data_IF_991925736577
#
_entry.id   IF_991925736577
#
_cell.length_a   1.000
_cell.length_b   1.000
_cell.length_c   1.000
_cell.angle_alpha   90.00
_cell.angle_beta   90.00
_cell.angle_gamma   90.00
#
_symmetry.space_group_name_H-M   'P 1'
#
loop_
_entity.id
_entity.type
_entity.pdbx_description
1 polymer ?
#
# COMPACT_ATOMS: atom_id res chain seq x y z
N UNK A 1 -3.62 -12.09 -9.51
CA UNK A 1 -2.62 -11.80 -10.25
C UNK A 1 -1.66 -11.23 -9.13
N UNK A 2 -1.48 -10.37 -8.57
CA UNK A 2 -0.62 -9.62 -7.31
C UNK A 2 -0.77 -10.61 -6.47
N UNK A 3 -1.82 -11.22 -5.38
CA UNK A 3 -1.83 -12.26 -4.53
C UNK A 3 -2.11 -13.61 -4.81
N UNK A 4 -2.05 -13.67 -6.57
CA UNK A 4 -1.73 -15.52 -6.63
C UNK A 4 -0.57 -15.69 -6.52
N UNK A 5 0.79 -15.16 -5.69
CA UNK A 5 1.51 -15.52 -6.09
C UNK A 5 2.45 -15.02 -5.55
N UNK A 6 3.53 -14.56 -4.55
CA UNK A 6 4.22 -13.89 -3.53
C UNK A 6 5.57 -13.11 -4.48
N UNK A 7 5.67 -13.70 -5.48
CA UNK A 7 6.89 -13.61 -6.80
C UNK A 7 6.69 -12.03 -7.00
N UNK A 8 5.75 -11.92 -7.61
CA UNK A 8 5.56 -10.48 -7.90
C UNK A 8 5.82 -9.19 -7.21
N UNK A 9 5.79 -9.32 -6.09
CA UNK A 9 6.01 -8.47 -5.09
C UNK A 9 7.29 -8.49 -4.45
N UNK A 10 7.80 -9.77 -4.30
CA UNK A 10 9.26 -9.65 -4.20
C UNK A 10 10.20 -9.07 -5.21
N UNK A 11 9.74 -9.77 -6.50
CA UNK A 11 10.40 -8.53 -7.69
C UNK A 11 10.10 -7.25 -7.53
N UNK A 12 9.19 -6.28 -7.20
CA UNK A 12 8.75 -5.25 -7.44
C UNK A 12 9.77 -4.44 -5.75
N UNK A 13 9.75 -5.39 -5.36
CA UNK A 13 10.80 -4.92 -3.74
C UNK A 13 12.11 -4.45 -4.01
N UNK A 14 12.42 -5.88 -4.79
CA UNK A 14 13.78 -6.40 -4.81
C UNK A 14 14.65 -4.78 -6.09
N UNK A 15 13.59 -4.49 -7.24
CA UNK A 15 13.96 -3.24 -8.27
C UNK A 15 14.20 -1.98 -7.53
N UNK A 16 12.80 -1.76 -6.75
CA UNK A 16 12.80 -0.64 -5.97
C UNK A 16 13.85 -0.48 -5.24
N UNK A 17 14.32 -1.33 -4.39
CA UNK A 17 15.78 -1.35 -3.90
C UNK A 17 16.60 -0.93 -4.17
N UNK A 18 17.16 -1.53 -5.40
CA UNK A 18 18.01 -1.61 -6.18
C UNK A 18 17.70 -0.18 -6.74
N UNK A 19 17.10 0.79 -7.44
CA UNK A 19 16.70 1.90 -7.83
C UNK A 19 17.04 2.89 -6.87
N UNK A 20 16.50 2.66 -5.72
CA UNK A 20 16.56 3.72 -4.63
C UNK A 20 17.81 3.87 -4.06
N UNK A 21 18.73 2.68 -3.64
CA UNK A 21 19.71 2.75 -3.35
C UNK A 21 20.72 3.09 -4.37
N UNK A 22 20.89 2.60 -5.81
CA UNK A 22 22.01 2.33 -6.85
C UNK A 22 21.84 3.29 -7.72
N UNK A 23 20.20 2.94 -8.52
CA UNK A 23 20.46 4.03 -9.34
C UNK A 23 20.12 5.47 -9.32
N UNK A 24 18.88 5.29 -8.37
CA UNK A 24 18.91 7.01 -7.85
C UNK A 24 20.03 7.83 -7.38
N UNK A 25 20.42 7.05 -6.40
CA UNK A 25 22.04 8.40 -6.07
C UNK A 25 23.07 8.38 -7.39
N UNK A 26 23.25 7.57 -8.13
CA UNK A 26 24.02 7.27 -9.26
C UNK A 26 23.55 8.94 -10.42
N UNK A 27 22.75 8.66 -10.26
CA UNK A 27 21.85 9.44 -11.46
C UNK A 27 21.49 11.28 -10.89
N UNK A 28 21.68 11.39 -9.19
CA UNK A 28 21.43 12.88 -8.73
C UNK A 28 22.81 12.96 -8.59
N UNK A 29 23.63 12.49 -8.60
CA UNK A 29 25.16 12.70 -8.10
C UNK A 29 25.73 13.95 -8.99
N UNK A 30 25.07 14.53 -9.72
CA UNK A 30 25.73 15.81 -10.77
C UNK A 30 24.49 16.20 -10.90
N UNK A 31 23.71 16.50 -10.26
CA UNK A 31 22.04 17.12 -10.48
C UNK A 31 21.48 18.04 -8.78
N UNK A 32 21.08 19.19 -9.04
CA UNK A 32 20.93 19.88 -8.08
C UNK A 32 19.23 18.88 -7.22
N UNK A 33 19.01 18.89 -6.06
CA UNK A 33 17.89 18.25 -5.77
C UNK A 33 16.25 18.95 -5.78
N UNK A 34 15.79 18.17 -6.73
CA UNK A 34 14.08 18.00 -7.33
C UNK A 34 13.25 19.31 -5.86
N UNK A 35 12.76 20.23 -6.33
CA UNK A 35 12.12 20.73 -5.21
C UNK A 35 10.44 20.12 -5.66
N UNK A 36 10.39 18.87 -4.74
CA UNK A 36 8.96 17.83 -4.57
C UNK A 36 8.20 18.11 -4.05
N UNK A 37 8.17 19.20 -3.01
CA UNK A 37 7.80 19.89 -1.81
C UNK A 37 6.07 19.70 -1.87
N UNK A 38 5.65 19.86 -2.88
CA UNK A 38 3.99 20.37 -2.89
C UNK A 38 3.63 19.29 -3.37
N UNK A 39 4.58 18.05 -4.17
CA UNK A 39 3.86 16.79 -4.82
C UNK A 39 4.05 15.77 -3.49
N UNK A 40 4.67 15.99 -2.76
CA UNK A 40 5.10 14.92 -1.43
C UNK A 40 3.85 15.20 -0.52
N UNK A 41 3.49 16.82 -0.74
CA UNK A 41 2.50 17.11 0.56
C UNK A 41 1.28 16.87 -0.15
N UNK A 42 0.69 16.99 -1.45
CA UNK A 42 -0.88 15.91 -1.87
C UNK A 42 -0.29 14.84 -1.97
N UNK A 43 0.78 13.98 -2.01
CA UNK A 43 1.24 12.74 -2.33
C UNK A 43 0.66 12.30 -0.77
N UNK A 44 0.83 12.79 0.42
CA UNK A 44 0.43 12.24 1.76
C UNK A 44 -0.80 12.68 2.19
N UNK A 45 -1.23 13.57 1.47
CA UNK A 45 -3.10 14.16 2.01
C UNK A 45 -4.06 12.88 1.45
N UNK A 46 -3.63 12.30 0.14
CA UNK A 46 -4.37 11.26 -0.69
C UNK A 46 -4.00 10.20 0.44
N UNK A 47 -2.84 9.49 0.65
CA UNK A 47 -2.26 8.64 1.25
C UNK A 47 -3.37 8.63 3.33
N UNK A 48 -3.64 9.67 3.63
CA UNK A 48 -4.26 9.87 4.84
C UNK A 48 -5.84 9.91 4.33
N UNK A 49 -6.06 10.11 3.21
CA UNK A 49 -7.47 9.98 2.84
C UNK A 49 -7.74 8.80 2.46
N UNK A 50 -7.11 8.02 1.89
CA UNK A 50 -7.05 6.62 1.68
C UNK A 50 -7.47 5.90 2.51
N UNK A 51 -6.33 5.86 3.46
CA UNK A 51 -6.40 5.24 5.00
C UNK A 51 -7.42 5.21 5.89
N UNK A 52 -8.04 6.64 5.76
CA UNK A 52 -9.41 6.95 6.31
C UNK A 52 -10.69 5.61 5.61
N UNK A 53 -10.05 5.71 4.42
CA UNK A 53 -11.70 5.43 3.57
C UNK A 53 -11.24 3.98 3.90
N UNK A 54 -10.30 3.09 3.93
CA UNK A 54 -9.91 1.41 3.85
C UNK A 54 -10.21 0.97 5.78
N UNK A 55 -10.65 1.95 6.28
CA UNK A 55 -11.08 1.27 8.02
C UNK A 55 -12.16 0.24 7.80
N UNK A 56 -11.13 -1.05 7.95
CA UNK A 56 -11.88 -2.39 7.74
C UNK A 56 -12.85 -2.78 8.98
N UNK A 57 -12.12 -1.94 10.02
CA UNK A 57 -13.12 -2.78 11.31
C UNK A 57 -14.45 -1.69 11.42
N UNK A 58 -15.17 -2.79 11.01
CA UNK A 58 -16.62 -2.26 11.43
C UNK A 58 -16.66 -2.69 13.52
N UNK A 59 -17.01 -1.70 13.81
CA UNK A 59 -17.48 -2.08 15.72
C UNK A 59 -18.45 -2.70 15.48
N UNK A 60 -19.03 -3.75 16.20
CA UNK A 60 -19.90 -4.57 16.49
C UNK A 60 -20.10 -6.08 15.25
N UNK A 61 -19.30 -5.93 14.13
CA UNK A 61 -19.09 -7.03 13.56
C UNK A 61 -17.84 -8.02 13.84
N UNK A 62 -17.06 -7.28 14.18
CA UNK A 62 -15.48 -8.16 14.92
C UNK A 62 -15.78 -8.03 16.24
N UNK A 63 -15.54 -9.20 17.02
CA UNK A 63 -14.74 -9.56 18.46
C UNK A 63 -13.43 -9.04 18.26
N UNK A 64 -12.72 -8.03 19.55
CA UNK A 64 -11.37 -8.19 19.39
C UNK A 64 -10.37 -9.04 19.74
N UNK A 65 -11.40 -10.36 20.21
CA UNK A 65 -10.58 -11.32 20.47
C UNK A 65 -10.41 -12.64 18.93
N UNK A 66 -10.09 -13.47 18.95
CA UNK A 66 -9.68 -14.38 18.26
C UNK A 66 -11.59 -14.28 17.48
N UNK A 67 -11.16 -13.70 15.82
CA UNK A 67 -12.19 -14.26 15.04
C UNK A 67 -11.74 -15.15 13.60
N UNK A 68 -12.40 -16.06 13.75
CA UNK A 68 -12.56 -17.05 12.59
C UNK A 68 -12.29 -16.45 11.40
N UNK A 69 -12.27 -17.04 10.12
CA UNK A 69 -11.90 -16.78 8.92
C UNK A 69 -13.23 -16.92 8.83
N UNK A 70 -14.24 -16.36 8.21
CA UNK A 70 -15.45 -16.49 7.31
C UNK A 70 -14.93 -16.78 5.68
N UNK A 71 -15.01 -17.98 5.02
CA UNK A 71 -14.80 -17.97 3.97
C UNK A 71 -16.65 -18.05 3.02
N UNK A 72 -17.75 -17.61 3.63
CA UNK A 72 -18.82 -16.94 2.94
C UNK A 72 -18.50 -16.33 1.96
N UNK A 73 -19.86 -16.35 1.41
CA UNK A 73 -20.06 -15.17 -0.09
C UNK A 73 -20.76 -14.84 0.04
N UNK A 74 -20.98 -14.02 1.52
CA UNK A 74 -21.36 -12.96 1.69
C UNK A 74 -21.39 -11.81 1.74
N UNK A 75 -22.23 -10.56 0.97
CA UNK A 75 -22.08 -9.07 0.66
C UNK A 75 -21.10 -8.13 1.41
N UNK A 76 -21.46 -8.65 3.19
CA UNK A 76 -20.35 -8.25 4.17
C UNK A 76 -18.69 -8.87 3.88
N UNK A 77 -18.70 -9.74 3.45
CA UNK A 77 -17.61 -10.51 3.22
C UNK A 77 -16.92 -9.90 2.03
N UNK A 78 -17.46 -9.59 0.91
CA UNK A 78 -16.88 -9.27 -0.46
C UNK A 78 -16.97 -7.57 0.11
N UNK A 79 -16.98 -6.86 0.88
CA UNK A 79 -17.03 -5.58 1.16
C UNK A 79 -15.60 -5.73 1.79
N UNK A 80 -15.91 -6.21 2.68
CA UNK A 80 -14.41 -6.63 3.81
C UNK A 80 -12.82 -7.37 2.64
N UNK A 81 -13.17 -8.30 2.13
CA UNK A 81 -12.22 -8.71 1.48
C UNK A 81 -11.96 -7.22 -0.17
N UNK A 82 -12.72 -6.92 -0.65
CA UNK A 82 -12.54 -5.32 -1.39
C UNK A 82 -11.58 -4.28 -0.53
N UNK A 83 -12.11 -3.85 0.85
CA UNK A 83 -11.47 -3.00 1.58
C UNK A 83 -9.57 -3.69 1.62
N UNK A 84 -9.71 -5.17 2.13
CA UNK A 84 -8.54 -5.50 2.58
C UNK A 84 -7.38 -5.42 1.26
N UNK A 85 -7.97 -5.67 -0.18
CA UNK A 85 -7.35 -5.74 -1.42
C UNK A 85 -6.88 -3.80 -2.14
N UNK A 86 -7.97 -3.45 -1.20
CA UNK A 86 -7.40 -1.71 -1.70
C UNK A 86 -6.14 -1.12 -0.46
N UNK A 87 -6.27 -2.11 1.05
CA UNK A 87 -5.39 -1.98 1.78
C UNK A 87 -4.09 -2.12 1.30
N UNK A 88 -4.26 -3.37 0.64
CA UNK A 88 -2.70 -3.86 0.49
C UNK A 88 -2.01 -3.09 -1.19
N UNK A 89 -3.10 -2.46 -2.00
CA UNK A 89 -2.68 -1.42 -3.23
C UNK A 89 -1.97 -0.36 -2.47
N UNK A 90 -2.64 0.28 -1.47
CA UNK A 90 -1.75 1.49 -0.74
C UNK A 90 -0.70 1.31 -0.51
N UNK A 91 -0.91 0.01 0.35
CA UNK A 91 0.56 -0.55 0.93
C UNK A 91 1.83 -0.81 -0.10
N UNK A 92 2.01 -0.87 -1.08
CA UNK A 92 2.37 -0.92 -2.57
C UNK A 92 2.83 0.64 -3.21
N UNK A 93 1.52 1.41 -3.11
CA UNK A 93 1.71 2.74 -3.42
C UNK A 93 2.41 3.81 -2.34
N UNK A 94 2.67 3.51 -0.81
CA UNK A 94 3.37 4.07 0.01
C UNK A 94 4.84 3.59 -0.21
N UNK A 95 5.10 2.51 -0.51
CA UNK A 95 6.96 1.94 -0.95
C UNK A 95 6.97 3.37 -1.92
N UNK A 96 6.44 4.27 -2.61
CA UNK A 96 6.79 5.80 -3.76
C UNK A 96 7.32 6.75 -2.74
N UNK A 97 7.02 6.65 -1.51
CA UNK A 97 7.53 7.93 -0.42
C UNK A 97 9.09 7.69 -0.35
N UNK A 98 10.06 6.25 -0.32
CA UNK A 98 11.12 5.68 -0.19
C UNK A 98 12.13 6.54 -1.01
#
# INVERSE_FOLDING_TARGET
MLVSSPIPIFVILYVYHRFVKAWGPAIMKDRPPFQLKNTIIAYNIIQIALSCITRVYLPGYYSMWCQKIINEDTPMERDVVSRVWLYYMIKVIDLMDT
#
